data_IF_145313203616
#
_entry.id   IF_145313203616
#
_cell.length_a   1.000
_cell.length_b   1.000
_cell.length_c   1.000
_cell.angle_alpha   90.00
_cell.angle_beta   90.00
_cell.angle_gamma   90.00
#
_symmetry.space_group_name_H-M   'P 1'
#
loop_
_entity.id
_entity.type
_entity.pdbx_description
1 polymer ?
#
# COMPACT_ATOMS: atom_id res chain seq x y z
N UNK A 1 10.66 -5.33 13.03
CA UNK A 1 10.75 -4.81 11.11
C UNK A 1 9.15 -4.40 11.25
N UNK A 2 8.68 -5.39 11.67
CA UNK A 2 7.00 -5.56 11.81
C UNK A 2 6.24 -4.36 12.15
N UNK A 3 6.92 -3.96 13.45
CA UNK A 3 6.49 -2.62 13.99
C UNK A 3 6.46 -1.30 13.81
N UNK A 4 7.90 -1.32 12.75
CA UNK A 4 8.13 -0.37 11.90
C UNK A 4 6.92 0.50 10.67
N UNK A 5 7.03 -1.30 10.10
CA UNK A 5 5.91 -1.15 9.26
C UNK A 5 4.43 -1.07 9.35
N UNK A 6 3.87 -1.41 10.77
CA UNK A 6 2.78 -0.73 11.59
C UNK A 6 2.78 0.86 11.43
N UNK A 7 4.04 1.18 12.18
CA UNK A 7 4.29 2.39 12.50
C UNK A 7 3.79 3.17 11.07
N UNK A 8 4.41 3.02 10.36
CA UNK A 8 4.04 3.74 8.87
C UNK A 8 2.62 3.63 8.71
N UNK A 9 2.12 2.36 8.08
CA UNK A 9 0.25 2.38 8.13
C UNK A 9 -0.16 3.48 8.40
N UNK A 10 0.13 2.92 9.98
CA UNK A 10 -0.95 4.01 10.97
C UNK A 10 -0.78 5.49 10.94
N UNK A 11 0.67 5.90 10.40
CA UNK A 11 1.15 6.85 10.21
C UNK A 11 0.50 7.67 8.68
N UNK A 12 0.29 6.69 7.48
CA UNK A 12 -0.15 7.20 6.45
C UNK A 12 -1.85 7.23 6.91
N UNK A 13 -2.46 6.16 7.60
CA UNK A 13 -3.70 6.25 8.12
C UNK A 13 -4.05 7.41 8.42
N UNK A 14 -3.30 8.02 9.44
CA UNK A 14 -3.48 9.50 10.16
C UNK A 14 -3.05 10.91 9.17
N UNK A 15 -2.47 10.70 8.19
CA UNK A 15 -2.03 11.76 7.18
C UNK A 15 -2.53 11.78 5.73
N UNK A 16 -3.20 10.97 5.60
CA UNK A 16 -3.74 10.28 4.23
C UNK A 16 -5.22 9.91 4.06
N UNK A 17 -5.71 11.25 4.31
CA UNK A 17 -7.27 10.80 4.11
C UNK A 17 -8.25 10.10 2.83
N UNK A 18 -8.94 9.62 3.00
CA UNK A 18 -9.89 9.50 1.61
C UNK A 18 -9.21 8.11 1.10
N UNK A 19 -8.21 7.30 2.03
CA UNK A 19 -7.91 5.77 1.28
C UNK A 19 -8.86 5.19 1.67
N UNK A 20 -9.52 4.04 1.21
CA UNK A 20 -10.44 2.54 1.31
C UNK A 20 -9.41 1.66 2.21
N UNK A 21 -7.99 1.48 1.57
CA UNK A 21 -7.30 0.74 2.30
C UNK A 21 -6.30 1.01 2.39
N UNK A 22 -5.34 0.59 2.99
CA UNK A 22 -3.82 0.53 3.45
C UNK A 22 -2.96 -0.45 4.24
N UNK A 23 -2.59 -1.39 3.33
CA UNK A 23 -2.00 -2.72 3.95
C UNK A 23 -0.36 -2.86 3.45
N UNK A 24 0.12 -3.71 4.21
CA UNK A 24 1.21 -4.79 3.28
C UNK A 24 1.35 -4.59 1.73
N UNK A 25 2.21 -4.90 0.63
CA UNK A 25 2.49 -5.15 -0.33
C UNK A 25 2.67 -6.48 -0.52
N UNK A 26 1.67 -7.43 -0.70
CA UNK A 26 2.23 -9.11 -0.64
C UNK A 26 1.34 -9.55 -2.56
N UNK A 27 1.71 -8.80 -3.37
CA UNK A 27 1.67 -9.07 -5.05
C UNK A 27 -0.54 -9.37 -4.98
N UNK A 28 -1.00 -8.10 -4.63
CA UNK A 28 -2.40 -8.47 -4.58
C UNK A 28 -2.82 -7.20 -5.66
N UNK A 29 -1.77 -6.36 -6.63
CA UNK A 29 -2.08 -5.74 -7.78
C UNK A 29 -1.74 -6.53 -9.00
N UNK A 30 -0.92 -7.49 -9.12
CA UNK A 30 0.24 -8.63 -9.83
C UNK A 30 -0.67 -9.86 -10.01
N UNK A 31 -1.46 -10.34 -9.39
CA UNK A 31 -2.55 -11.28 -9.35
C UNK A 31 -3.75 -11.22 -10.23
N UNK A 32 -3.92 -12.33 -11.29
CA UNK A 32 -5.33 -12.41 -11.92
C UNK A 32 -6.08 -13.43 -11.11
N UNK A 33 -5.69 -14.03 -10.01
CA UNK A 33 -6.35 -14.56 -9.12
C UNK A 33 -7.32 -13.96 -8.01
N UNK A 34 -8.80 -14.55 -7.80
CA UNK A 34 -9.15 -13.58 -7.06
C UNK A 34 -8.20 -13.67 -5.47
N UNK A 35 -7.71 -12.93 -5.20
CA UNK A 35 -6.71 -13.02 -4.08
C UNK A 35 -6.58 -11.68 -3.83
N UNK A 36 -7.34 -11.71 -2.67
CA UNK A 36 -7.29 -10.38 -1.32
C UNK A 36 -7.85 -9.21 -2.00
N UNK A 37 -9.17 -9.04 -1.64
CA UNK A 37 -9.75 -7.37 -2.05
C UNK A 37 -9.12 -6.47 -2.06
N UNK A 38 -8.79 -5.32 -2.89
CA UNK A 38 -8.24 -4.24 -3.27
C UNK A 38 -9.41 -3.10 -3.13
N UNK A 39 -9.66 -2.64 -2.81
CA UNK A 39 -10.21 -1.09 -2.60
C UNK A 39 -9.67 -0.23 -2.74
N UNK A 40 -9.99 0.31 -4.16
CA UNK A 40 -9.45 1.89 -4.59
C UNK A 40 -9.70 2.63 -3.61
N UNK A 41 -9.01 3.96 -3.99
CA UNK A 41 -7.77 4.34 -3.62
C UNK A 41 -7.09 3.51 -2.60
N UNK A 42 -5.83 2.55 -2.43
CA UNK A 42 -5.26 2.15 -1.97
C UNK A 42 -3.62 2.11 -1.67
N UNK A 43 -3.14 2.20 -0.34
CA UNK A 43 -1.92 1.97 -0.53
C UNK A 43 -1.03 1.21 0.17
N UNK A 44 -0.36 0.05 -0.68
CA UNK A 44 0.79 -0.65 0.07
C UNK A 44 1.64 -0.61 -0.22
N UNK A 45 2.13 -1.14 1.14
CA UNK A 45 3.94 -0.44 1.98
C UNK A 45 4.63 -2.20 1.17
N UNK A 46 5.36 -2.01 0.81
CA UNK A 46 6.54 -3.45 0.93
C UNK A 46 7.64 -2.80 1.60
N UNK A 47 8.42 -3.86 2.80
CA UNK A 47 9.92 -3.82 2.58
C UNK A 47 10.72 -4.81 1.71
N UNK A 48 11.82 -3.75 1.07
CA UNK A 48 12.55 -3.90 0.48
C UNK A 48 13.63 -5.16 0.50
N UNK A 49 14.11 -4.55 1.71
CA UNK A 49 15.58 -4.69 2.21
C UNK A 49 15.82 -4.10 3.45
N UNK A 50 17.11 -4.54 4.48
CA UNK A 50 18.05 -4.29 5.24
C UNK A 50 19.10 -4.03 5.50
N UNK A 51 19.90 -3.64 5.04
CA UNK A 51 21.42 -3.68 4.97
C UNK A 51 22.37 -2.75 6.91
N UNK A 52 22.60 -4.21 7.10
CA UNK A 52 22.96 -4.26 8.13
C UNK A 52 24.75 -4.22 8.34
N UNK A 53 24.92 -2.58 8.99
CA UNK A 53 26.49 -2.79 9.33
C UNK A 53 27.23 -2.45 10.65
N UNK A 54 28.05 -3.39 11.07
CA UNK A 54 28.85 -3.19 12.32
C UNK A 54 29.17 -2.37 12.39
N UNK A 55 28.81 -1.88 13.41
CA UNK A 55 30.04 -0.04 13.90
C UNK A 55 30.69 -0.38 15.78
N UNK A 56 30.77 -1.91 15.79
CA UNK A 56 32.09 -1.88 16.56
C UNK A 56 31.13 -1.82 18.22
N UNK A 57 31.72 -2.50 19.35
CA UNK A 57 31.19 -2.67 20.52
C UNK A 57 29.68 -3.21 20.78
N UNK A 58 29.19 -4.25 19.46
CA UNK A 58 28.19 -5.27 19.87
C UNK A 58 27.20 -4.49 19.45
N UNK A 59 27.23 -3.43 18.49
CA UNK A 59 26.03 -2.44 17.86
C UNK A 59 26.08 -2.57 16.24
N UNK A 60 24.80 -2.49 15.55
CA UNK A 60 24.72 -2.59 14.41
C UNK A 60 24.23 -1.57 13.97
N UNK A 61 24.17 -0.89 12.57
CA UNK A 61 23.47 0.50 12.20
C UNK A 61 22.84 -0.42 11.02
N UNK A 62 20.94 -0.47 11.43
CA UNK A 62 20.62 -1.07 9.32
C UNK A 62 20.70 0.45 9.00
N UNK A 63 20.20 -0.06 8.00
CA UNK A 63 19.67 0.88 6.72
C UNK A 63 18.37 -0.05 5.80
N UNK A 64 17.24 0.69 6.28
CA UNK A 64 16.43 -0.07 5.32
C UNK A 64 15.38 0.63 4.41
N UNK A 65 15.07 -0.12 3.30
CA UNK A 65 14.50 0.61 2.23
C UNK A 65 13.23 0.13 2.19
N UNK A 66 12.36 1.22 1.65
CA UNK A 66 10.55 0.75 1.77
C UNK A 66 10.37 1.50 0.37
N UNK A 67 9.23 0.61 -0.12
CA UNK A 67 8.32 0.97 -1.37
C UNK A 67 7.13 1.36 -0.27
N UNK A 68 6.52 2.50 -1.07
CA UNK A 68 4.67 2.79 -1.19
C UNK A 68 4.47 3.29 -2.03
N UNK A 69 3.20 2.24 -2.70
CA UNK A 69 2.58 2.45 -3.82
C UNK A 69 1.41 2.72 -3.59
N UNK A 70 0.93 4.04 -4.24
CA UNK A 70 -0.72 4.44 -4.36
C UNK A 70 -0.89 4.05 -5.33
N UNK A 71 -2.32 3.16 -5.40
CA UNK A 71 -2.87 2.81 -6.22
C UNK A 71 -4.47 3.85 -6.37
N UNK A 72 -4.53 3.93 -7.72
CA UNK A 72 -5.83 4.56 -7.83
C UNK A 72 -6.18 3.91 -9.08
N UNK A 73 -7.98 3.39 -8.86
CA UNK A 73 -8.51 3.05 -9.86
C UNK A 73 -9.00 4.40 -10.65
N UNK A 74 -8.52 4.64 -11.76
CA UNK A 74 -8.78 5.86 -13.27
C UNK A 74 -9.96 4.68 -14.02
N UNK A 75 -10.19 3.73 -13.66
CA UNK A 75 -11.56 3.05 -14.44
C UNK A 75 -12.61 3.80 -13.85
N UNK A 76 -14.37 4.32 -14.68
CA UNK A 76 -15.15 4.99 -14.40
C UNK A 76 -15.64 3.37 -14.39
N UNK A 77 -15.73 2.67 -12.28
CA UNK A 77 -17.19 1.16 -12.93
C UNK A 77 -18.37 1.69 -13.47
N UNK A 78 -18.69 1.87 -14.51
CA UNK A 78 -20.43 2.42 -14.72
C UNK A 78 -21.48 1.00 -14.77
N UNK A 79 -21.30 0.28 -13.87
CA UNK A 79 -22.05 -0.76 -13.59
C UNK A 79 -23.19 -0.56 -13.16
N UNK A 80 -24.64 -0.93 -13.15
CA UNK A 80 -25.62 -0.71 -12.67
C UNK A 80 -25.72 -1.18 -11.01
N UNK A 81 -24.94 0.14 -9.89
CA UNK A 81 -25.47 0.09 -9.22
C UNK A 81 -23.92 0.86 -8.34
N UNK A 82 -22.90 0.69 -9.04
CA UNK A 82 -21.82 2.06 -8.73
C UNK A 82 -22.12 3.31 -8.34
N UNK A 83 -23.46 4.04 -8.64
CA UNK A 83 -23.29 5.28 -8.35
C UNK A 83 -22.37 6.29 -9.73
N UNK A 84 -21.81 5.48 -10.72
CA UNK A 84 -20.98 6.46 -11.58
C UNK A 84 -21.63 6.48 -12.88
N UNK A 85 -23.22 6.04 -13.29
CA UNK A 85 -23.33 5.67 -14.66
C UNK A 85 -23.34 6.75 -15.22
N UNK A 86 -23.78 7.56 -14.92
CA UNK A 86 -23.12 9.25 -15.65
C UNK A 86 -22.20 8.88 -16.80
N UNK A 87 -21.19 8.74 -16.52
CA UNK A 87 -19.88 8.65 -17.07
C UNK A 87 -19.78 7.80 -18.46
N UNK A 88 -20.76 6.70 -18.55
CA UNK A 88 -21.49 6.11 -19.97
C UNK A 88 -21.50 7.53 -20.96
N UNK A 89 -22.01 8.33 -20.49
CA UNK A 89 -22.42 9.54 -21.47
C UNK A 89 -21.25 10.54 -21.71
N UNK A 90 -19.91 10.56 -21.06
CA UNK A 90 -19.29 11.26 -21.12
C UNK A 90 -18.33 10.83 -22.28
#
# INVERSE_FOLDING_TARGET
MEEILIAILNRIREKVNNLSLIDEDTGQLETDEDTYPVTFPCVLLSNTDTNWTDIGLGVQKGEIQLTVKLAIDCYDDTHIGSGTTDKIRE
#
